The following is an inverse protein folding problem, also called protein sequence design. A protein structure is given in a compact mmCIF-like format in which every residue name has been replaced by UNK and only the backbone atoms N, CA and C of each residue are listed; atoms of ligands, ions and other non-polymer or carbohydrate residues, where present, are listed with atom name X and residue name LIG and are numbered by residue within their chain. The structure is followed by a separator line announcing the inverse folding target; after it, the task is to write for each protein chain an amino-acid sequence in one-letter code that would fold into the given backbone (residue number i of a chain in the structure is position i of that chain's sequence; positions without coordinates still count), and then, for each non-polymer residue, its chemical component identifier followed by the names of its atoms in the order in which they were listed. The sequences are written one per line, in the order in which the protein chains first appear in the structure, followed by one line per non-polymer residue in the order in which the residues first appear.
data_IF_036843804592
#
_entry.id   IF_036843804592
#
_cell.length_a   1.000
_cell.length_b   1.000
_cell.length_c   1.000
_cell.angle_alpha   90.00
_cell.angle_beta   90.00
_cell.angle_gamma   90.00
#
_symmetry.space_group_name_H-M   'P 1'
#
loop_
_entity.id
_entity.type
_entity.pdbx_description
1 polymer ?
#
# COMPACT_ATOMS: atom_id res chain seq x y z
N UNK A 1 -31.64 -16.59 -0.61
CA UNK A 1 -30.53 -17.17 0.05
C UNK A 1 -30.26 -15.55 0.10
N UNK A 2 -30.05 -14.92 1.12
CA UNK A 2 -29.00 -13.73 1.17
C UNK A 2 -28.16 -13.81 0.98
N UNK A 3 -26.65 -13.21 0.13
CA UNK A 3 -25.72 -13.53 0.03
C UNK A 3 -24.91 -12.26 1.02
N UNK A 4 -23.61 -13.07 2.19
CA UNK A 4 -22.77 -12.15 3.04
C UNK A 4 -21.65 -11.87 2.01
N UNK A 5 -21.61 -10.78 1.80
CA UNK A 5 -20.69 -9.81 0.92
C UNK A 5 -19.59 -9.14 1.13
N UNK A 6 -20.01 -9.12 2.34
CA UNK A 6 -18.69 -9.10 3.25
C UNK A 6 -17.64 -10.04 3.51
N UNK A 7 -18.61 -11.19 3.77
CA UNK A 7 -17.80 -12.58 4.08
C UNK A 7 -17.29 -12.83 2.52
N UNK A 8 -17.66 -12.09 1.61
CA UNK A 8 -17.37 -13.56 0.07
C UNK A 8 -15.97 -12.32 -0.52
N UNK A 9 -16.72 -10.81 -0.39
CA UNK A 9 -15.09 -10.31 -0.49
C UNK A 9 -13.94 -10.45 0.17
N UNK A 10 -13.73 -10.55 1.55
CA UNK A 10 -12.72 -11.24 2.39
C UNK A 10 -12.38 -12.49 1.83
N UNK A 11 -12.95 -13.10 2.13
CA UNK A 11 -12.63 -14.93 1.31
C UNK A 11 -11.72 -14.13 0.17
N UNK A 12 -11.85 -14.04 -0.86
CA UNK A 12 -11.67 -13.35 -2.09
C UNK A 12 -10.22 -13.21 -1.90
N UNK A 13 -10.00 -11.98 -1.22
CA UNK A 13 -8.78 -11.14 -1.48
C UNK A 13 -7.57 -11.88 -0.10
N UNK A 14 -8.39 -12.68 1.20
CA UNK A 14 -7.37 -13.33 1.71
C UNK A 14 -6.85 -15.14 0.72
N UNK A 15 -8.00 -15.38 0.11
CA UNK A 15 -7.36 -16.27 -0.67
C UNK A 15 -6.33 -15.82 -1.94
N UNK A 16 -6.47 -14.96 -2.32
CA UNK A 16 -5.57 -14.03 -3.21
C UNK A 16 -4.25 -13.81 -2.82
N UNK A 17 -4.67 -13.26 -1.03
CA UNK A 17 -2.97 -12.85 -0.45
C UNK A 17 -2.58 -14.57 0.00
N UNK A 18 -3.08 -15.42 0.68
CA UNK A 18 -2.37 -16.90 0.58
C UNK A 18 -1.71 -17.44 0.06
N UNK A 19 -2.80 -17.49 -1.27
CA UNK A 19 -2.10 -18.29 -2.28
C UNK A 19 -1.27 -17.78 -3.37
N UNK A 20 -1.22 -16.26 -3.63
CA UNK A 20 -0.56 -15.57 -4.84
C UNK A 20 0.39 -14.69 -3.94
N UNK A 21 -0.02 -13.51 -3.66
CA UNK A 21 0.55 -12.78 -3.47
C UNK A 21 2.03 -13.19 -2.17
N UNK A 22 1.72 -13.24 -0.96
CA UNK A 22 2.31 -13.51 -0.05
C UNK A 22 3.46 -14.50 -0.25
N UNK A 23 2.74 -15.75 -0.54
CA UNK A 23 3.90 -17.14 -0.83
C UNK A 23 5.13 -16.71 -1.89
N UNK A 24 4.59 -15.54 -2.86
CA UNK A 24 5.83 -14.85 -3.76
C UNK A 24 6.91 -14.08 -3.53
N UNK A 25 6.62 -13.65 -2.36
CA UNK A 25 7.24 -12.90 -1.73
C UNK A 25 8.10 -13.01 -0.41
N UNK A 26 8.15 -14.79 -0.45
CA UNK A 26 8.61 -15.50 0.86
C UNK A 26 10.44 -15.24 0.04
N UNK A 27 11.10 -15.43 1.31
CA UNK A 27 13.12 -15.47 0.90
C UNK A 27 13.40 -13.92 0.12
N UNK A 28 12.11 -12.98 -0.43
CA UNK A 28 12.67 -11.66 -0.89
C UNK A 28 14.26 -11.45 -0.20
N UNK A 29 15.13 -11.17 -0.52
CA UNK A 29 16.07 -10.51 0.04
C UNK A 29 16.48 -8.69 -0.46
N UNK A 30 17.44 -8.23 0.57
CA UNK A 30 17.45 -6.87 0.23
C UNK A 30 18.06 -6.52 -1.03
N UNK A 31 18.89 -7.51 -1.69
CA UNK A 31 19.46 -7.33 -3.48
C UNK A 31 17.77 -6.97 -3.98
N UNK A 32 17.16 -8.01 -3.93
CA UNK A 32 15.75 -7.66 -4.85
C UNK A 32 15.02 -7.07 -4.41
N UNK A 33 14.81 -6.33 -2.86
CA UNK A 33 13.79 -5.59 -2.53
C UNK A 33 14.12 -4.13 -3.33
N UNK A 34 15.47 -4.15 -3.44
CA UNK A 34 15.91 -2.60 -3.66
C UNK A 34 16.29 -2.60 -5.67
N UNK A 35 16.06 -3.81 -6.30
CA UNK A 35 16.74 -4.10 -7.44
C UNK A 35 16.26 -3.23 -8.25
N UNK A 36 16.84 -2.02 -8.85
CA UNK A 36 16.68 -1.49 -9.94
C UNK A 36 16.83 -2.30 -11.39
N UNK A 37 16.00 -2.39 -12.22
CA UNK A 37 15.89 -3.38 -13.73
C UNK A 37 16.35 -2.20 -14.56
N UNK A 38 16.30 -0.51 -14.47
CA UNK A 38 16.82 0.13 -15.77
C UNK A 38 17.47 0.83 -14.89
N UNK A 39 18.33 2.18 -14.80
CA UNK A 39 18.57 3.41 -14.32
C UNK A 39 17.51 4.28 -14.48
N UNK A 40 17.18 4.74 -13.32
CA UNK A 40 16.08 5.38 -13.28
C UNK A 40 15.18 5.44 -12.77
N UNK A 41 14.68 3.81 -12.78
CA UNK A 41 13.36 3.33 -11.80
C UNK A 41 13.38 4.14 -10.37
N UNK A 42 11.73 3.97 -9.84
CA UNK A 42 11.68 4.92 -8.80
C UNK A 42 11.50 3.56 -7.76
N UNK A 43 12.36 3.71 -6.47
CA UNK A 43 12.70 3.39 -5.38
C UNK A 43 12.30 3.97 -4.67
N UNK A 44 12.60 3.37 -3.40
CA UNK A 44 13.40 3.70 -1.79
C UNK A 44 14.31 3.87 -1.44
N UNK A 45 14.62 5.03 -1.52
CA UNK A 45 16.01 5.12 -1.17
C UNK A 45 16.69 5.68 -0.41
N UNK A 46 17.81 5.64 0.51
CA UNK A 46 18.06 6.53 1.79
C UNK A 46 18.20 7.90 1.25
N UNK A 47 17.73 8.53 2.35
CA UNK A 47 17.79 10.04 2.34
C UNK A 47 18.68 10.77 1.98
N UNK A 48 18.44 11.63 0.98
CA UNK A 48 19.69 12.48 0.15
C UNK A 48 20.38 11.71 -0.81
N UNK A 49 19.85 10.06 -1.52
CA UNK A 49 20.44 9.42 -2.49
C UNK A 49 19.66 9.43 -4.08
N UNK A 50 18.23 9.62 -3.33
CA UNK A 50 17.15 9.46 -4.67
C UNK A 50 17.38 10.50 -5.91
N UNK A 51 17.54 10.46 -6.80
CA UNK A 51 18.05 11.63 -8.11
C UNK A 51 15.97 12.35 -8.68
N UNK A 52 15.22 11.16 -7.80
CA UNK A 52 13.74 11.42 -8.43
C UNK A 52 13.39 13.30 -8.07
N UNK A 53 12.81 13.79 -8.63
CA UNK A 53 12.37 15.23 -8.85
C UNK A 53 11.57 15.51 -7.34
N UNK A 54 11.19 14.63 -6.91
CA UNK A 54 10.10 14.91 -5.33
C UNK A 54 10.51 13.59 -4.91
N UNK A 55 10.94 13.54 -3.59
CA UNK A 55 10.87 12.35 -2.54
C UNK A 55 9.92 12.66 -1.33
N UNK A 56 9.71 11.70 -0.30
CA UNK A 56 8.34 11.76 0.83
C UNK A 56 9.41 10.78 1.44
N UNK A 57 8.64 11.25 2.79
CA UNK A 57 9.05 10.08 3.92
C UNK A 57 9.28 10.93 5.02
N UNK A 58 9.14 10.02 6.26
CA UNK A 58 9.49 10.95 7.59
C UNK A 58 11.15 10.18 7.89
N UNK A 59 11.57 8.99 8.04
CA UNK A 59 12.20 8.43 8.07
C UNK A 59 13.78 8.41 7.66
N UNK A 60 15.19 7.30 7.69
CA UNK A 60 16.03 7.59 6.94
C UNK A 60 15.85 6.91 5.51
N UNK A 61 15.01 6.40 5.18
CA UNK A 61 14.47 6.16 3.47
C UNK A 61 13.08 6.71 2.91
N UNK A 62 13.62 7.40 1.70
CA UNK A 62 12.14 7.86 1.07
C UNK A 62 11.54 7.51 -0.58
N UNK A 63 10.77 7.40 -0.60
CA UNK A 63 9.98 7.02 -1.76
C UNK A 63 9.99 8.28 -2.74
N UNK A 64 10.30 7.27 -3.91
CA UNK A 64 10.50 8.49 -5.16
C UNK A 64 8.95 8.86 -6.03
N UNK A 65 9.13 9.67 -6.71
CA UNK A 65 8.20 10.17 -7.13
C UNK A 65 7.84 12.00 -8.16
N UNK A 66 7.23 11.92 -8.96
CA UNK A 66 7.03 13.40 -9.52
C UNK A 66 5.51 14.15 -9.92
N UNK A 67 5.44 15.25 -9.81
CA UNK A 67 3.92 15.73 -10.30
C UNK A 67 4.43 17.20 -11.20
N UNK A 68 3.75 16.34 -12.58
CA UNK A 68 3.33 15.91 -13.03
C UNK A 68 3.87 14.61 -13.12
N UNK A 69 2.87 13.37 -12.91
CA UNK A 69 3.59 12.29 -13.27
C UNK A 69 3.87 11.72 -14.86
N UNK A 70 5.21 11.69 -15.02
CA UNK A 70 6.26 11.71 -16.74
C UNK A 70 5.58 10.73 -17.32
N UNK A 71 5.64 11.04 -18.57
CA UNK A 71 5.36 10.25 -19.68
C UNK A 71 6.21 10.12 -20.37
N UNK A 72 6.65 8.43 -21.15
CA UNK A 72 6.67 7.33 -19.98
C UNK A 72 6.66 7.34 -18.44
N UNK A 73 5.83 6.59 -17.87
CA UNK A 73 5.68 6.45 -16.69
C UNK A 73 6.70 5.54 -16.48
N UNK A 74 7.87 5.80 -15.12
CA UNK A 74 8.99 5.35 -14.92
C UNK A 74 8.86 3.68 -14.21
N UNK A 75 9.47 2.94 -14.69
CA UNK A 75 9.36 1.42 -13.75
C UNK A 75 9.52 1.99 -12.11
N UNK A 76 9.33 1.17 -11.37
CA UNK A 76 9.18 0.74 -10.25
C UNK A 76 10.45 -0.83 -9.49
N UNK A 77 10.60 -0.27 -8.55
CA UNK A 77 11.41 -1.28 -8.07
C UNK A 77 10.21 -2.06 -7.27
N UNK A 78 10.83 -3.42 -6.36
CA UNK A 78 9.64 -3.74 -5.29
C UNK A 78 9.40 -2.87 -4.23
N UNK A 79 10.60 -2.61 -3.88
CA UNK A 79 10.88 -1.29 -2.63
C UNK A 79 9.41 -0.25 -3.05
N UNK A 80 9.67 0.11 -3.97
CA UNK A 80 8.35 0.83 -4.49
C UNK A 80 7.17 0.81 -4.12
N UNK A 81 6.83 0.09 -4.91
CA UNK A 81 5.59 -0.96 -4.75
C UNK A 81 4.76 -1.50 -3.37
N UNK A 82 6.14 -1.80 -2.46
CA UNK A 82 5.60 -2.15 -1.21
C UNK A 82 5.31 -1.15 -0.36
N UNK A 83 6.50 -0.25 -1.06
CA UNK A 83 6.06 1.19 0.12
C UNK A 83 4.08 2.01 -0.02
N UNK A 84 4.41 1.93 -1.47
CA UNK A 84 2.84 2.37 -2.17
C UNK A 84 1.49 1.78 -1.86
N UNK A 85 2.05 0.17 -1.79
CA UNK A 85 0.79 -0.78 -0.72
C UNK A 85 0.47 -0.56 0.18
N UNK A 86 1.79 -0.12 0.93
CA UNK A 86 1.63 -0.21 2.59
C UNK A 86 0.64 1.35 2.57
N UNK A 87 1.34 2.36 2.22
CA UNK A 87 0.90 4.15 2.46
C UNK A 87 -0.16 3.82 1.62
N UNK A 88 -0.59 4.20 0.64
CA UNK A 88 -1.89 4.56 -0.36
C UNK A 88 -2.67 3.59 -0.34
N UNK A 89 -2.73 2.17 -0.39
CA UNK A 89 -3.62 1.15 -0.72
C UNK A 89 -4.20 0.83 0.84
N UNK A 90 -3.34 0.53 1.81
CA UNK A 90 -3.69 0.01 2.31
C UNK A 90 -3.76 0.94 4.00
N UNK A 91 -2.70 1.93 3.74
CA UNK A 91 -2.99 2.80 5.43
C UNK A 91 -3.82 4.08 5.12
N UNK A 92 -3.63 4.78 4.39
CA UNK A 92 -4.37 5.93 4.27
C UNK A 92 -6.20 5.51 4.08
N UNK A 93 -6.53 4.50 3.64
CA UNK A 93 -7.90 3.68 3.50
C UNK A 93 -8.06 3.50 4.90
N UNK A 94 -7.44 2.89 6.00
CA UNK A 94 -7.69 2.22 7.22
C UNK A 94 -7.54 3.58 7.73
N UNK A 95 -6.83 4.88 7.56
CA UNK A 95 -7.10 5.75 8.68
C UNK A 95 -8.77 6.33 8.49
N UNK A 96 -8.83 6.73 7.08
CA UNK A 96 -10.27 7.40 6.64
C UNK A 96 -11.22 6.24 6.60
N UNK A 97 -11.32 4.89 7.07
CA UNK A 97 -12.56 4.28 7.14
C UNK A 97 -12.67 3.50 8.28
N UNK A 98 -11.79 3.29 9.32
CA UNK A 98 -11.72 2.76 9.91
C UNK A 98 -11.37 3.63 11.19
N UNK A 99 -10.75 4.59 11.02
CA UNK A 99 -9.93 5.31 12.44
C UNK A 99 -8.59 4.73 12.93
N UNK A 100 -8.17 4.18 11.91
CA UNK A 100 -6.65 4.40 12.23
C UNK A 100 -5.87 5.71 12.37
N UNK A 101 -4.72 5.46 12.80
CA UNK A 101 -3.69 6.67 12.60
C UNK A 101 -3.59 7.00 11.27
N UNK A 102 -3.25 8.48 10.96
CA UNK A 102 -3.19 9.39 9.94
C UNK A 102 -1.59 8.81 9.11
N UNK A 103 -2.13 8.12 7.81
CA UNK A 103 -1.05 7.55 7.30
C UNK A 103 -1.10 8.45 5.64
N UNK A 104 -0.01 9.05 5.87
CA UNK A 104 0.73 9.86 4.03
C UNK A 104 2.22 9.49 3.75
N UNK A 105 2.58 10.17 2.63
CA UNK A 105 3.32 9.60 2.07
C UNK A 105 4.70 10.50 2.54
N UNK A 106 4.48 11.50 2.89
CA UNK A 106 5.74 12.36 3.80
C UNK A 106 5.99 11.72 4.97
N UNK A 107 5.19 11.67 5.78
CA UNK A 107 5.11 11.05 7.42
C UNK A 107 5.26 9.54 7.49
N UNK A 108 5.35 8.93 6.61
CA UNK A 108 5.64 7.31 6.56
C UNK A 108 7.07 7.38 6.73
N UNK A 109 7.26 6.24 7.69
CA UNK A 109 8.67 5.72 7.89
C UNK A 109 9.13 4.04 6.91
N UNK A 110 9.84 5.01 5.74
CA UNK A 110 10.09 3.58 4.85
C UNK A 110 10.74 2.59 4.82
N UNK A 111 10.76 1.19 5.26
CA UNK A 111 11.25 0.36 5.47
C UNK A 111 13.20 0.08 4.42
N UNK A 112 14.07 0.02 5.28
CA UNK A 112 15.48 -0.01 4.71
C UNK A 112 15.57 -1.60 4.50
N UNK A 113 14.73 -2.51 4.66
CA UNK A 113 15.32 -4.16 4.46
C UNK A 113 14.04 -4.31 3.97
N UNK A 114 14.01 -5.46 3.03
CA UNK A 114 13.09 -6.78 2.79
C UNK A 114 12.27 -7.14 3.85
N UNK A 115 12.71 -7.68 4.55
CA UNK A 115 12.27 -8.25 6.42
C UNK A 115 11.21 -7.09 6.87
N UNK A 116 11.55 -5.85 7.19
CA UNK A 116 10.57 -4.67 7.76
C UNK A 116 9.77 -4.09 6.80
N UNK A 117 9.95 -4.26 5.12
CA UNK A 117 9.00 -4.26 4.36
C UNK A 117 7.63 -4.83 4.23
N UNK A 118 7.98 -6.37 4.22
CA UNK A 118 7.51 -7.40 4.64
C UNK A 118 6.72 -7.08 5.75
N UNK A 119 7.15 -6.92 7.10
CA UNK A 119 6.59 -6.93 8.59
C UNK A 119 5.31 -5.59 8.43
N UNK A 120 5.89 -4.33 7.38
CA UNK A 120 4.89 -3.60 7.48
C UNK A 120 3.53 -3.93 6.59
N UNK A 121 3.78 -4.84 5.51
CA UNK A 121 3.06 -5.21 4.65
C UNK A 121 1.87 -5.90 5.18
N UNK A 122 2.21 -7.22 5.94
CA UNK A 122 1.60 -7.71 6.39
C UNK A 122 0.88 -7.03 7.50
N UNK A 123 1.53 -5.84 8.11
CA UNK A 123 0.40 -5.07 9.63
C UNK A 123 -0.53 -4.88 8.80
N UNK A 124 -0.41 -4.07 7.80
CA UNK A 124 -1.44 -3.05 7.02
C UNK A 124 -2.51 -3.83 6.40
N UNK A 125 -2.08 -4.84 5.91
CA UNK A 125 -3.04 -6.17 4.79
C UNK A 125 -3.81 -6.29 6.42
N UNK A 126 -3.36 -6.60 7.66
CA UNK A 126 -4.27 -7.30 8.81
C UNK A 126 -5.24 -5.92 9.57
N UNK A 127 -4.50 -4.98 9.59
CA UNK A 127 -5.52 -3.64 9.86
C UNK A 127 -6.58 -3.64 8.56
N UNK A 128 -6.08 -3.67 7.40
CA UNK A 128 -7.19 -3.40 5.86
C UNK A 128 -8.48 -4.46 6.37
N UNK A 129 -7.90 -5.95 6.75
CA UNK A 129 -9.15 -6.76 6.59
C UNK A 129 -10.05 -6.70 8.30
N UNK A 130 -9.18 -6.56 9.05
CA UNK A 130 -9.65 -6.11 10.26
C UNK A 130 -11.31 -5.36 10.33
N UNK A 131 -10.66 -4.23 9.78
CA UNK A 131 -11.54 -3.15 9.43
C UNK A 131 -12.58 -3.34 8.81
N UNK A 132 -12.63 -3.87 7.51
CA UNK A 132 -13.34 -4.64 6.20
C UNK A 132 -14.45 -5.78 7.18
N UNK A 133 -13.96 -6.31 8.20
CA UNK A 133 -14.43 -7.61 8.73
C UNK A 133 -15.98 -7.00 10.03
N UNK A 134 -15.11 -6.12 10.05
CA UNK A 134 -16.25 -4.80 10.96
C UNK A 134 -17.14 -4.34 10.54
N UNK A 135 -17.36 -3.88 8.99
CA UNK A 135 -19.05 -3.01 8.69
C UNK A 135 -19.56 -4.14 8.56
N UNK A 136 -19.60 -5.31 8.36
CA UNK A 136 -20.57 -6.49 8.01
C UNK A 136 -21.39 -5.41 6.72
N UNK A 137 -22.71 -6.32 6.20
CA UNK A 137 -23.20 -5.72 5.34
C UNK A 137 -23.94 -4.76 4.97
N UNK A 138 -24.39 -3.93 5.93
CA UNK A 138 -25.01 -2.64 6.40
C UNK A 138 -23.63 -1.48 6.12
N UNK A 139 -22.25 -1.87 6.74
CA UNK A 139 -21.17 -1.16 6.50
C UNK A 139 -20.84 -0.73 4.70
N UNK A 140 -20.61 -2.04 4.28
CA UNK A 140 -20.62 -2.04 2.80
C UNK A 140 -21.20 -1.60 2.08
N UNK A 141 -22.46 -0.71 2.51
CA UNK A 141 -23.96 -0.26 1.64
C UNK A 141 -23.76 1.12 1.87
N UNK A 142 -22.91 1.84 2.40
CA UNK A 142 -22.50 3.32 3.51
C UNK A 142 -21.43 3.88 2.12
N UNK A 143 -21.75 5.23 1.57
CA UNK A 143 -20.29 5.70 0.73
C UNK A 143 -18.85 5.62 1.25
N UNK A 144 -18.19 5.56 0.08
CA UNK A 144 -16.80 5.84 0.66
C UNK A 144 -16.38 7.00 1.21
N UNK A 145 -17.15 7.73 1.08
CA UNK A 145 -17.34 9.28 1.62
C UNK A 145 -15.86 10.09 0.70
N UNK A 146 -15.74 11.66 0.58
CA UNK A 146 -14.38 12.49 0.05
C UNK A 146 -13.56 12.04 0.28
N UNK A 147 -12.74 11.68 1.21
CA UNK A 147 -11.07 10.70 0.99
C UNK A 147 -10.91 10.28 -0.40
N UNK A 148 -11.83 9.19 -0.80
CA UNK A 148 -12.07 8.58 -2.05
C UNK A 148 -12.10 9.14 -3.48
N UNK A 149 -12.40 10.84 -3.72
CA UNK A 149 -12.55 11.56 -4.24
C UNK A 149 -13.68 11.23 -5.08
N UNK A 150 -13.35 11.02 -6.52
CA UNK A 150 -14.74 10.72 -8.06
C UNK A 150 -15.05 9.72 -7.43
N UNK A 151 -14.91 8.69 -6.44
CA UNK A 151 -15.67 7.58 -5.87
C UNK A 151 -16.81 7.42 -4.51
N UNK A 152 -16.29 9.37 -4.31
CA UNK A 152 -16.90 9.47 -3.07
C UNK A 152 -18.27 9.16 -2.58
N UNK A 153 -19.52 8.51 -3.58
CA UNK A 153 -20.66 8.20 -3.74
C UNK A 153 -21.23 7.01 -4.03
N UNK A 154 -20.01 6.35 -4.28
CA UNK A 154 -20.16 4.41 -4.38
C UNK A 154 -19.94 4.01 -3.37
N UNK A 155 -20.68 2.87 -2.72
CA UNK A 155 -20.56 1.94 -1.53
C UNK A 155 -19.35 1.79 -1.44
N UNK A 156 -19.12 1.01 0.02
CA UNK A 156 -17.22 1.01 0.25
C UNK A 156 -17.28 -0.61 -0.24
#
# INVERSE_FOLDING_TARGET
MDIDWNHQLLDQLDWHWRRQLRPRLEGLGDDEYFWEPVPGCWSVHRRGESSAPIVAGAGPFTIDYAMPEPSPAPLTTIAWRLGHIVVGVFGARVANHFGGPAVDYQTFEYAGTAGDALRQLDEAYAAWTGGVRSLGTAGLARTCGPAEGPFAEYPM
#
